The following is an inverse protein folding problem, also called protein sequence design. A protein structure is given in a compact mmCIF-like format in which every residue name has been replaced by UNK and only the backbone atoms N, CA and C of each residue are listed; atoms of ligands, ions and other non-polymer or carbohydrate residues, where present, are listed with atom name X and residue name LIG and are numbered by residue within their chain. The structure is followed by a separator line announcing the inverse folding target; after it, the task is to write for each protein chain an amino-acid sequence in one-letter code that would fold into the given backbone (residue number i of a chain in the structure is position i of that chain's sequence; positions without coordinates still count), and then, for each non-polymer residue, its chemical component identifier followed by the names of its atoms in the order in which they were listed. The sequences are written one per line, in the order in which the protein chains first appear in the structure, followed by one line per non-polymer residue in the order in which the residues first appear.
data_IF_198766827384
#
_entry.id   IF_198766827384
#
_cell.length_a   1.000
_cell.length_b   1.000
_cell.length_c   1.000
_cell.angle_alpha   90.00
_cell.angle_beta   90.00
_cell.angle_gamma   90.00
#
_symmetry.space_group_name_H-M   'P 1'
#
loop_
_entity.id
_entity.type
_entity.pdbx_description
1 polymer ?
#
# COMPACT_ATOMS: atom_id res chain seq x y z
N UNK A 1 1.32 6.21 -14.60
CA UNK A 1 0.06 7.19 -14.27
C UNK A 1 -0.13 6.48 -12.79
N UNK A 2 0.86 6.79 -11.64
CA UNK A 2 1.04 7.01 -10.38
C UNK A 2 -0.32 7.09 -9.77
N UNK A 3 -1.40 6.10 -9.66
CA UNK A 3 -2.62 6.30 -8.68
C UNK A 3 -2.97 7.13 -7.32
N UNK A 4 -3.57 8.26 -7.01
CA UNK A 4 -2.90 8.81 -5.78
C UNK A 4 -3.56 7.46 -4.71
N UNK A 5 -2.85 7.38 -3.67
CA UNK A 5 -2.94 7.40 -2.08
C UNK A 5 -4.74 7.43 -1.72
N UNK A 6 -5.74 7.08 -1.15
CA UNK A 6 -7.01 7.78 -0.22
C UNK A 6 -6.36 7.25 0.73
N UNK A 7 -6.58 8.13 1.66
CA UNK A 7 -6.64 8.70 2.87
C UNK A 7 -8.04 7.93 3.83
N UNK A 8 -7.60 6.51 4.33
CA UNK A 8 -9.05 6.18 5.23
C UNK A 8 -8.84 6.85 6.58
N UNK A 9 -8.18 6.90 7.34
CA UNK A 9 -7.56 7.35 8.90
C UNK A 9 -6.49 8.38 8.97
N UNK A 10 -6.27 8.88 9.79
CA UNK A 10 -4.62 9.77 9.98
C UNK A 10 -3.96 8.50 10.27
N UNK A 11 -4.26 7.43 9.80
CA UNK A 11 -3.14 6.22 10.36
C UNK A 11 -3.21 4.97 9.13
N UNK A 12 -4.07 5.40 8.19
CA UNK A 12 -4.53 4.34 7.17
C UNK A 12 -4.88 4.71 5.75
N UNK A 13 -4.04 4.17 5.25
CA UNK A 13 -3.62 4.41 3.29
C UNK A 13 -4.58 3.60 2.82
N UNK A 14 -4.94 3.57 1.65
CA UNK A 14 -5.78 2.85 0.75
C UNK A 14 -4.39 3.04 -0.46
N UNK A 15 -4.12 1.58 -1.25
CA UNK A 15 -3.36 1.74 -2.49
C UNK A 15 -4.90 1.35 -2.77
N UNK A 16 -5.55 1.67 -4.19
CA UNK A 16 -6.97 1.43 -4.84
C UNK A 16 -6.19 0.22 -5.60
N UNK A 17 -7.23 -1.11 -5.83
CA UNK A 17 -6.88 -1.88 -6.65
C UNK A 17 -6.77 -1.75 -7.95
N UNK A 18 -5.70 -1.91 -8.44
CA UNK A 18 -5.27 -1.73 -10.24
C UNK A 18 -4.46 -2.53 -10.70
N UNK A 19 -4.80 -2.84 -11.74
CA UNK A 19 -4.06 -3.91 -12.79
C UNK A 19 -4.42 -4.83 -12.11
N UNK A 20 -3.89 -5.91 -12.41
CA UNK A 20 -3.30 -7.12 -11.35
C UNK A 20 -3.80 -7.24 -10.42
N UNK A 21 -4.06 -6.67 -9.59
CA UNK A 21 -4.40 -6.58 -8.62
C UNK A 21 -5.41 -7.07 -8.40
N UNK A 22 -5.39 -8.33 -6.86
CA UNK A 22 -6.53 -9.36 -6.67
C UNK A 22 -7.19 -8.17 -5.08
N UNK A 23 -6.75 -7.15 -4.39
CA UNK A 23 -7.34 -6.53 -3.45
C UNK A 23 -6.80 -5.10 -3.27
N UNK A 24 -6.99 -4.41 -2.43
CA UNK A 24 -6.51 -3.06 -2.36
C UNK A 24 -5.16 -3.06 -1.61
N UNK A 25 -4.39 -2.60 -1.12
CA UNK A 25 -3.41 -2.65 -0.63
C UNK A 25 -3.90 -1.74 0.56
N UNK A 26 -3.26 -2.26 1.23
CA UNK A 26 -3.66 -1.05 3.14
C UNK A 26 -1.94 -0.92 3.73
N UNK A 27 -2.00 0.37 4.03
CA UNK A 27 -0.31 1.38 4.62
C UNK A 27 -1.14 2.07 6.32
N UNK A 28 -0.64 1.03 7.21
CA UNK A 28 -1.00 2.13 8.03
C UNK A 28 0.89 2.91 8.55
N UNK A 29 0.10 4.21 8.80
CA UNK A 29 1.04 5.27 8.78
C UNK A 29 0.51 6.30 8.63
N UNK A 30 1.18 7.67 9.44
CA UNK A 30 0.43 9.12 9.99
C UNK A 30 1.13 9.58 8.57
N UNK A 31 0.84 11.39 8.37
CA UNK A 31 0.83 11.50 7.46
C UNK A 31 2.78 12.10 7.19
N UNK A 32 3.52 12.06 8.63
CA UNK A 32 5.17 12.28 8.60
C UNK A 32 5.62 11.28 7.69
N UNK A 33 5.03 10.18 8.66
CA UNK A 33 5.73 9.07 7.57
C UNK A 33 5.36 8.48 6.36
N UNK A 34 4.22 8.72 5.96
CA UNK A 34 4.27 8.78 4.62
C UNK A 34 4.72 9.81 3.35
N UNK A 35 5.32 10.74 4.18
CA UNK A 35 6.39 11.43 3.25
C UNK A 35 7.61 11.25 3.64
N UNK A 36 8.32 10.98 4.26
CA UNK A 36 9.15 9.78 4.35
C UNK A 36 9.96 8.44 3.78
N UNK A 37 8.75 7.52 3.37
CA UNK A 37 8.74 6.41 2.72
C UNK A 37 9.40 6.53 1.44
N UNK A 38 10.04 6.03 1.01
CA UNK A 38 10.57 5.77 -0.70
C UNK A 38 9.32 5.23 -1.27
N UNK A 39 8.05 5.80 -1.39
CA UNK A 39 6.85 5.67 -1.08
C UNK A 39 7.13 4.49 -3.00
N UNK A 40 7.98 5.15 -3.81
CA UNK A 40 7.72 4.00 -5.15
C UNK A 40 8.16 2.29 -5.06
N UNK A 41 8.99 2.26 -4.47
CA UNK A 41 9.56 1.13 -4.15
C UNK A 41 8.67 0.05 -3.41
N UNK A 42 8.12 0.71 -1.89
CA UNK A 42 7.45 0.18 -0.79
C UNK A 42 5.93 -0.08 -1.40
N UNK A 43 5.33 0.95 -2.25
CA UNK A 43 4.05 0.53 -2.87
C UNK A 43 4.20 -0.35 -4.00
N UNK A 44 5.01 -0.49 -4.55
CA UNK A 44 5.44 -1.27 -5.87
C UNK A 44 5.30 -2.80 -5.24
N UNK A 45 5.75 -2.87 -4.11
CA UNK A 45 5.94 -4.01 -2.90
C UNK A 45 4.81 -4.83 -2.38
N UNK A 46 3.85 -3.79 -2.24
CA UNK A 46 2.38 -4.13 -1.60
C UNK A 46 1.46 -3.94 -3.04
N UNK A 47 1.75 -3.62 -3.89
CA UNK A 47 0.85 -3.71 -5.38
C UNK A 47 1.18 -5.36 -5.32
N UNK A 48 2.07 -5.44 -6.01
CA UNK A 48 2.81 -6.74 -6.21
C UNK A 48 1.78 -8.17 -5.31
N UNK A 49 2.16 -7.72 -3.81
CA UNK A 49 1.78 -9.20 -2.97
C UNK A 49 0.39 -8.83 -3.13
N UNK A 50 -0.16 -8.00 -3.74
CA UNK A 50 -2.15 -7.56 -3.54
C UNK A 50 -2.31 -8.79 -4.93
N UNK A 51 -1.08 -8.82 -5.98
CA UNK A 51 -1.72 -9.76 -7.00
C UNK A 51 -1.76 -11.02 -6.83
N UNK A 52 -1.25 -11.66 -5.98
CA UNK A 52 -0.67 -12.84 -5.46
C UNK A 52 -2.28 -14.06 -5.51
N UNK A 53 -2.43 -15.04 -6.19
CA UNK A 53 -3.14 -16.10 -6.35
C UNK A 53 -4.27 -16.39 -4.60
N UNK A 54 -4.65 -16.11 -4.70
CA UNK A 54 -5.64 -16.78 -3.21
C UNK A 54 -5.11 -15.52 -1.91
N UNK A 55 -4.58 -14.33 -2.32
CA UNK A 55 -4.59 -13.74 -0.97
C UNK A 55 -5.75 -12.80 -0.80
N UNK A 56 -6.58 -12.69 0.64
CA UNK A 56 -7.84 -12.10 0.90
C UNK A 56 -7.53 -10.77 1.57
N UNK A 57 -8.84 -9.93 1.34
CA UNK A 57 -8.93 -9.00 1.91
C UNK A 57 -8.20 -7.27 1.68
N UNK A 58 -6.92 -7.67 1.77
CA UNK A 58 -5.88 -6.63 1.39
C UNK A 58 -4.29 -7.31 1.25
N UNK A 59 -3.73 -6.48 0.63
CA UNK A 59 -2.12 -6.42 0.92
C UNK A 59 -1.71 -5.54 2.56
N UNK A 60 -1.44 -5.54 3.33
CA UNK A 60 -1.15 -4.72 4.88
C UNK A 60 0.32 -4.83 4.54
N UNK A 61 0.84 -3.19 5.22
CA UNK A 61 1.81 -2.34 5.32
C UNK A 61 2.15 -1.66 6.60
N UNK A 62 2.53 -2.38 7.58
CA UNK A 62 2.71 -1.71 8.77
C UNK A 62 3.64 -0.55 9.29
N UNK A 63 3.69 0.38 9.78
CA UNK A 63 4.65 1.65 10.26
C UNK A 63 6.13 1.46 10.07
N UNK A 64 6.70 0.05 10.27
CA UNK A 64 7.67 -0.20 10.39
C UNK A 64 8.31 -0.41 8.80
N UNK A 65 7.46 -0.22 7.72
CA UNK A 65 7.24 -0.75 6.83
C UNK A 65 8.99 -0.26 5.82
N UNK A 66 9.53 -1.02 5.14
CA UNK A 66 10.55 -0.81 4.48
C UNK A 66 10.98 -1.78 3.02
N UNK A 67 11.81 -1.40 1.98
CA UNK A 67 12.03 -2.14 1.44
C UNK A 67 12.90 -3.43 1.51
N UNK A 68 12.52 -4.81 0.90
CA UNK A 68 12.89 -6.17 1.37
C UNK A 68 13.10 -6.77 0.28
#
# INVERSE_FOLDING_TARGET
MTQPLQQISPYCWEIPRTGNMRVPGIIYADAEMMDQIKLEETLNQVRNVACLPGIVKASFAMPDIHWG
#
